data_IF_396344382299
#
_entry.id   IF_396344382299
#
_cell.length_a   1.000
_cell.length_b   1.000
_cell.length_c   1.000
_cell.angle_alpha   90.00
_cell.angle_beta   90.00
_cell.angle_gamma   90.00
#
_symmetry.space_group_name_H-M   'P 1'
#
loop_
_entity.id
_entity.type
_entity.pdbx_description
1 polymer ?
#
# COMPACT_ATOMS: atom_id res chain seq x y z
N UNK A 1 -10.44 19.88 15.01
CA UNK A 1 -9.07 20.58 14.25
C UNK A 1 -9.33 20.29 12.98
N UNK A 2 -9.67 21.46 12.10
CA UNK A 2 -9.88 20.87 10.32
C UNK A 2 -8.65 20.36 9.92
N UNK A 3 -8.83 19.66 9.49
CA UNK A 3 -8.22 18.64 8.20
C UNK A 3 -7.03 19.41 7.91
N UNK A 4 -5.82 19.11 8.62
CA UNK A 4 -4.35 18.89 8.11
C UNK A 4 -4.05 17.94 6.81
N UNK A 5 -4.13 18.23 5.83
CA UNK A 5 -4.15 17.92 4.29
C UNK A 5 -3.07 17.31 4.52
N UNK A 6 -2.78 15.58 4.33
CA UNK A 6 -1.78 14.78 4.59
C UNK A 6 -0.57 15.21 3.19
N UNK A 7 0.29 16.20 3.29
CA UNK A 7 0.98 16.43 2.29
C UNK A 7 1.57 15.56 1.35
N UNK A 8 2.17 16.19 0.33
CA UNK A 8 3.33 14.99 -0.90
C UNK A 8 4.30 14.48 0.43
N UNK A 9 4.98 13.13 0.60
CA UNK A 9 6.02 13.14 0.75
C UNK A 9 6.08 11.75 1.15
N UNK A 10 7.25 11.34 2.29
CA UNK A 10 7.14 9.90 3.01
C UNK A 10 6.73 9.71 4.22
N UNK A 11 6.27 8.98 4.58
CA UNK A 11 5.53 8.59 5.90
C UNK A 11 6.20 7.49 6.53
N UNK A 12 5.83 7.63 8.04
CA UNK A 12 5.91 5.96 8.84
C UNK A 12 4.41 5.88 9.49
N UNK A 13 3.47 4.62 8.79
CA UNK A 13 1.98 4.10 8.82
C UNK A 13 2.88 3.18 10.78
N UNK A 14 2.19 3.78 11.37
CA UNK A 14 2.43 2.78 12.62
C UNK A 14 1.41 1.99 13.06
N UNK A 15 1.54 0.60 13.31
CA UNK A 15 0.25 -0.41 13.39
C UNK A 15 0.86 -0.71 15.00
N UNK A 16 0.06 -0.42 15.91
CA UNK A 16 -0.23 -0.44 17.67
C UNK A 16 -1.23 -1.02 18.04
N UNK A 17 -0.76 -2.33 19.03
CA UNK A 17 -1.98 -3.46 19.20
C UNK A 17 -1.38 -2.70 21.13
N UNK A 18 -2.78 -2.38 21.95
CA UNK A 18 -2.30 -2.26 23.28
C UNK A 18 -1.55 -1.24 23.52
N UNK A 19 -1.08 -0.58 22.92
CA UNK A 19 -0.02 0.48 22.68
C UNK A 19 1.46 0.07 22.08
N UNK A 20 1.38 -0.66 21.69
CA UNK A 20 2.73 -1.51 21.36
C UNK A 20 3.00 -1.56 19.77
N UNK A 21 3.91 -0.78 19.49
CA UNK A 21 4.17 -1.04 17.97
C UNK A 21 4.32 -2.59 17.44
N UNK A 22 3.37 -2.86 16.42
CA UNK A 22 3.84 -4.55 16.04
C UNK A 22 4.01 -4.27 14.65
N UNK A 23 3.92 -3.47 13.78
CA UNK A 23 3.97 -3.44 12.43
C UNK A 23 4.59 -1.91 12.20
N UNK A 24 5.54 -1.76 11.50
CA UNK A 24 5.57 -0.28 10.71
C UNK A 24 5.65 -0.66 9.14
N UNK A 25 4.46 0.47 8.26
CA UNK A 25 4.57 0.97 6.74
C UNK A 25 5.63 1.79 6.36
N UNK A 26 6.55 1.53 5.55
CA UNK A 26 7.06 2.72 4.86
C UNK A 26 6.79 3.22 3.48
N UNK A 27 5.50 4.81 3.48
CA UNK A 27 4.80 4.90 2.60
C UNK A 27 5.20 6.13 2.26
N UNK A 28 4.83 6.49 0.28
CA UNK A 28 5.42 8.06 0.14
C UNK A 28 3.84 8.37 -0.25
N UNK A 29 3.02 9.32 -0.24
CA UNK A 29 1.99 10.28 -0.87
C UNK A 29 2.70 10.90 -1.78
N UNK A 30 1.81 10.68 -3.47
CA UNK A 30 2.51 11.33 -4.49
C UNK A 30 1.43 11.66 -5.34
N UNK A 31 1.70 12.67 -6.05
CA UNK A 31 0.21 13.38 -6.28
C UNK A 31 -0.52 12.46 -7.07
N UNK A 32 -0.40 11.52 -7.86
CA UNK A 32 -0.73 10.69 -8.56
C UNK A 32 -1.15 9.04 -7.81
N UNK A 33 -0.50 9.01 -6.77
CA UNK A 33 -1.01 7.61 -5.81
C UNK A 33 -0.21 7.75 -4.62
N UNK A 34 -0.68 6.45 -4.00
CA UNK A 34 -0.35 6.18 -2.61
C UNK A 34 1.12 4.80 -2.58
N UNK A 35 2.12 5.06 -2.54
CA UNK A 35 2.38 4.10 -2.62
C UNK A 35 3.49 3.12 -1.61
N UNK A 36 3.35 1.85 -1.16
CA UNK A 36 3.50 1.23 -0.25
C UNK A 36 5.37 0.66 -0.95
N UNK A 37 6.05 1.48 0.03
CA UNK A 37 7.87 0.60 0.28
C UNK A 37 7.80 -0.75 0.56
N UNK A 38 7.94 -0.64 2.54
CA UNK A 38 8.49 -1.62 2.71
C UNK A 38 7.15 -1.27 4.21
N UNK A 39 6.84 -2.89 4.36
CA UNK A 39 6.57 -3.22 5.66
C UNK A 39 7.14 -4.13 6.12
N UNK A 40 7.52 -3.94 7.79
CA UNK A 40 8.30 -4.88 8.60
C UNK A 40 7.45 -4.74 9.99
N UNK A 41 7.31 -6.35 10.76
CA UNK A 41 6.54 -6.37 11.67
C UNK A 41 6.90 -7.33 12.43
N UNK A 42 6.80 -7.21 13.95
CA UNK A 42 7.50 -8.41 14.44
C UNK A 42 6.49 -9.50 14.54
N UNK A 43 7.60 -10.68 14.25
CA UNK A 43 7.33 -12.17 13.92
C UNK A 43 6.03 -12.62 14.76
N UNK A 44 6.35 -12.25 16.21
CA UNK A 44 4.95 -12.98 17.09
C UNK A 44 3.80 -12.27 16.76
N UNK A 45 3.29 -11.73 15.85
CA UNK A 45 1.84 -11.39 15.04
C UNK A 45 1.94 -11.61 13.99
N UNK A 46 2.85 -12.69 13.54
CA UNK A 46 2.43 -13.07 11.53
C UNK A 46 1.17 -13.61 11.76
N UNK A 47 0.58 -14.04 12.39
CA UNK A 47 -1.00 -14.75 12.31
C UNK A 47 -2.13 -13.47 12.04
N UNK A 48 -1.18 -12.28 12.65
CA UNK A 48 -2.89 -11.57 11.84
C UNK A 48 -2.33 -11.27 10.49
N UNK A 49 -1.70 -11.69 9.69
CA UNK A 49 -1.86 -11.15 8.60
C UNK A 49 -1.36 -9.92 8.07
N UNK A 50 -0.62 -9.27 8.82
CA UNK A 50 -0.37 -7.21 8.60
C UNK A 50 0.12 -6.89 7.37
N UNK A 51 0.60 -7.64 6.42
CA UNK A 51 1.07 -7.28 5.15
C UNK A 51 -0.46 -6.99 4.26
N UNK A 52 -1.62 -7.89 4.00
CA UNK A 52 -2.71 -7.89 3.76
C UNK A 52 -3.27 -6.68 4.70
N UNK A 53 -3.20 -6.47 5.62
CA UNK A 53 -4.13 -5.69 6.65
C UNK A 53 -3.44 -4.15 5.72
N UNK A 54 -2.12 -4.04 5.79
CA UNK A 54 -1.62 -2.90 5.43
C UNK A 54 -2.19 -2.70 4.39
N UNK A 55 -2.15 -3.31 3.16
CA UNK A 55 -2.91 -3.22 1.91
C UNK A 55 -4.55 -2.38 1.98
N UNK A 56 -5.23 -3.24 2.56
CA UNK A 56 -6.11 -2.86 2.67
C UNK A 56 -6.66 -1.99 3.41
N UNK A 57 -5.90 -1.59 4.34
CA UNK A 57 -5.95 0.24 4.92
C UNK A 57 -5.18 1.12 3.62
N UNK A 58 -4.00 0.80 3.19
CA UNK A 58 -3.84 1.86 1.80
C UNK A 58 -4.94 2.15 1.21
N UNK A 59 -5.58 0.64 0.19
CA UNK A 59 -6.33 1.04 -0.28
C UNK A 59 -7.47 1.99 0.20
N UNK A 60 -8.28 1.82 1.21
CA UNK A 60 -8.97 2.47 1.68
C UNK A 60 -8.76 3.76 1.80
N UNK A 61 -7.33 4.40 2.36
CA UNK A 61 -6.62 5.24 2.57
C UNK A 61 -6.50 5.90 1.21
N UNK A 62 -5.88 5.35 0.26
CA UNK A 62 -5.83 6.01 -1.22
C UNK A 62 -7.44 6.34 -1.15
N UNK A 63 -8.27 5.86 -1.65
CA UNK A 63 -10.05 6.11 -1.59
C UNK A 63 -9.97 7.67 -0.68
N UNK A 64 -9.54 7.49 0.20
CA UNK A 64 -10.42 8.81 1.37
C UNK A 64 -9.68 9.73 0.63
N UNK A 65 -7.64 9.76 -0.03
CA UNK A 65 -7.41 10.94 -0.21
C UNK A 65 -7.96 11.44 -2.03
N UNK A 66 -8.13 10.02 -3.10
CA UNK A 66 -8.45 10.46 -3.93
C UNK A 66 -9.98 11.18 -4.02
N UNK A 67 -10.72 11.80 -3.22
CA UNK A 67 -11.68 12.49 -2.03
C UNK A 67 -11.28 14.04 -2.43
N UNK A 68 -10.35 13.91 -2.15
CA UNK A 68 -9.53 15.16 -1.59
C UNK A 68 -8.63 15.91 -2.85
N UNK A 69 -8.20 14.74 -3.64
CA UNK A 69 -7.21 15.07 -4.98
C UNK A 69 -7.74 14.12 -5.80
N UNK A 70 -8.56 14.20 -6.65
CA UNK A 70 -8.95 13.55 -7.71
C UNK A 70 -7.68 12.90 -8.59
N UNK A 71 -6.67 13.66 -8.57
CA UNK A 71 -5.34 12.74 -9.64
C UNK A 71 -4.88 12.01 -8.58
N UNK A 72 -4.98 11.60 -7.68
CA UNK A 72 -4.33 10.94 -6.73
C UNK A 72 -5.36 9.50 -6.40
N UNK A 73 -5.39 8.39 -7.56
CA UNK A 73 -6.41 7.66 -7.52
C UNK A 73 -5.66 6.11 -7.69
N UNK A 74 -4.60 6.00 -7.74
CA UNK A 74 -3.72 4.69 -7.97
C UNK A 74 -2.66 4.29 -6.36
N UNK A 75 -2.80 3.16 -6.09
CA UNK A 75 -2.39 2.38 -4.78
C UNK A 75 -1.21 1.77 -5.86
N UNK A 76 -0.27 2.06 -5.01
CA UNK A 76 1.20 1.17 -5.72
C UNK A 76 2.12 -0.15 -4.73
N UNK A 77 1.44 -1.33 -4.64
CA UNK A 77 2.07 -2.05 -3.95
C UNK A 77 3.89 -2.91 -3.69
N UNK A 78 4.19 -1.93 -4.89
CA UNK A 78 5.40 -2.18 -5.19
C UNK A 78 5.56 -3.75 -5.92
N UNK A 79 6.91 -3.88 -6.57
CA UNK A 79 7.37 -5.31 -7.49
C UNK A 79 6.30 -6.46 -6.92
N UNK A 80 5.63 -6.93 -8.09
CA UNK A 80 4.83 -8.25 -8.13
C UNK A 80 5.67 -9.11 -8.76
N UNK A 81 6.13 -10.03 -8.06
CA UNK A 81 6.80 -11.40 -8.77
C UNK A 81 6.02 -12.73 -8.32
N UNK A 82 5.17 -13.37 -9.79
CA UNK A 82 4.45 -13.79 -9.61
C UNK A 82 4.92 -15.54 -8.91
N UNK A 83 5.96 -16.01 -8.82
CA UNK A 83 6.74 -17.22 -8.01
C UNK A 83 7.49 -17.07 -6.56
N UNK A 84 7.27 -15.89 -6.06
CA UNK A 84 7.40 -15.18 -4.98
C UNK A 84 6.19 -15.51 -3.74
N UNK A 85 6.09 -16.42 -3.32
CA UNK A 85 4.98 -16.91 -2.23
C UNK A 85 4.93 -15.91 -1.20
N UNK A 86 5.83 -15.16 -0.70
CA UNK A 86 5.46 -13.81 -0.27
C UNK A 86 5.19 -12.82 -0.89
N UNK A 87 4.36 -12.76 -2.23
CA UNK A 87 4.30 -11.79 -3.11
C UNK A 87 3.07 -12.05 -3.79
N UNK A 88 2.50 -13.17 -3.62
CA UNK A 88 1.27 -14.07 -4.22
C UNK A 88 -0.13 -13.13 -4.06
N UNK A 89 -0.31 -12.97 -2.46
CA UNK A 89 -1.44 -11.78 -2.09
C UNK A 89 -1.50 -10.40 -2.67
N UNK A 90 -0.47 -10.00 -3.22
CA UNK A 90 -0.86 -8.68 -4.07
C UNK A 90 -1.79 -8.86 -5.62
N UNK A 91 -1.68 -10.33 -6.30
CA UNK A 91 -2.57 -10.48 -7.23
C UNK A 91 -4.25 -10.61 -6.98
N UNK A 92 -4.40 -10.88 -5.65
CA UNK A 92 -5.82 -11.08 -5.10
C UNK A 92 -6.74 -9.51 -4.99
N UNK A 93 -6.37 -8.34 -5.16
CA UNK A 93 -6.51 -7.57 -5.34
C UNK A 93 -7.12 -6.92 -6.50
N UNK A 94 -7.93 -6.30 -6.76
CA UNK A 94 -8.67 -5.89 -8.14
C UNK A 94 -9.78 -4.29 -7.47
N UNK A 95 -9.65 -4.31 -8.46
CA UNK A 95 -9.23 -4.06 -10.07
C UNK A 95 -7.31 -3.91 -9.87
N UNK A 96 -6.70 -4.05 -10.98
CA UNK A 96 -5.36 -4.07 -10.72
C UNK A 96 -4.52 -4.37 -12.43
N UNK A 97 -3.42 -3.49 -12.46
CA UNK A 97 -2.87 -3.27 -13.60
C UNK A 97 -1.12 -3.62 -13.36
N UNK A 98 -0.38 -4.14 -14.22
CA UNK A 98 1.44 -4.75 -13.93
C UNK A 98 1.77 -4.07 -14.93
N UNK A 99 3.05 -3.85 -14.14
CA UNK A 99 3.85 -2.77 -15.76
C UNK A 99 4.63 -4.48 -16.16
N UNK A 100 4.69 -4.01 -17.38
CA UNK A 100 5.46 -5.24 -18.06
C UNK A 100 6.99 -5.06 -18.16
N UNK A 101 8.15 -5.72 -17.96
CA UNK A 101 9.08 -5.94 -17.50
C UNK A 101 9.66 -5.65 -18.99
N UNK A 102 8.97 -5.82 -20.06
CA UNK A 102 9.78 -6.23 -21.28
C UNK A 102 9.52 -4.60 -21.99
N UNK A 103 8.50 -4.62 -21.88
CA UNK A 103 7.25 -3.05 -23.35
C UNK A 103 7.59 -1.91 -22.56
N UNK A 104 7.45 -2.04 -20.68
CA UNK A 104 7.38 -0.65 -19.99
C UNK A 104 5.73 -0.15 -19.90
N UNK A 105 4.93 -0.98 -20.58
CA UNK A 105 3.66 -0.39 -20.41
C UNK A 105 2.60 -1.64 -19.45
N UNK A 106 1.67 -0.66 -18.83
CA UNK A 106 0.75 -1.14 -17.64
C UNK A 106 -0.70 -1.97 -18.39
N UNK A 107 -0.49 -3.24 -18.21
CA UNK A 107 -1.46 -4.41 -18.68
C UNK A 107 -2.55 -4.59 -17.78
N UNK A 108 -3.08 -4.90 -17.47
CA UNK A 108 -4.62 -5.04 -17.44
C UNK A 108 -4.17 -6.98 -16.49
N UNK A 109 -4.08 -6.78 -15.65
CA UNK A 109 -3.89 -7.97 -14.82
C UNK A 109 -5.45 -8.45 -14.32
N UNK A 110 -6.44 -7.46 -13.46
CA UNK A 110 -7.97 -8.12 -13.69
C UNK A 110 -9.06 -6.79 -13.04
#
# INVERSE_FOLDING_TARGET
>A
KSSEFTSLGSYHQQYRLDGRIIAVGVIDILPNCFSSKYLFYDPNYSFLSLGVYSALWEINFTKFLAKQRPNLHYYYMGFYLYDCPKMRYKGCFRPSDLLCDYCFDWVRFF
#
